data_IF_634890587800
#
_entry.id   IF_634890587800
#
_cell.length_a   1.000
_cell.length_b   1.000
_cell.length_c   1.000
_cell.angle_alpha   90.00
_cell.angle_beta   90.00
_cell.angle_gamma   90.00
#
_symmetry.space_group_name_H-M   'P 1'
#
loop_
_entity.id
_entity.type
_entity.pdbx_description
1 polymer ?
#
# COMPACT_ATOMS: atom_id res chain seq x y z
N UNK A 1 2.30 -32.43 -32.87
CA UNK A 1 4.01 -32.62 -33.68
C UNK A 1 4.28 -31.03 -33.47
N UNK A 2 3.69 -29.96 -33.61
CA UNK A 2 4.18 -28.63 -33.93
C UNK A 2 4.19 -28.18 -32.82
N UNK A 3 4.07 -28.88 -31.63
CA UNK A 3 3.71 -28.62 -30.47
C UNK A 3 5.00 -28.85 -29.65
N UNK A 4 5.33 -30.09 -29.84
CA UNK A 4 6.70 -31.04 -29.47
C UNK A 4 8.03 -30.67 -30.04
N UNK A 5 7.29 -30.29 -31.20
CA UNK A 5 8.81 -29.79 -32.25
C UNK A 5 9.17 -28.16 -31.51
N UNK A 6 8.29 -27.53 -31.17
CA UNK A 6 8.47 -26.52 -30.56
C UNK A 6 8.70 -26.24 -29.24
N UNK A 7 8.65 -27.00 -28.50
CA UNK A 7 8.72 -27.21 -26.92
C UNK A 7 10.44 -27.84 -26.79
N UNK A 8 10.65 -28.65 -27.67
CA UNK A 8 11.82 -29.17 -27.88
C UNK A 8 12.95 -28.35 -28.45
N UNK A 9 12.67 -27.53 -29.43
CA UNK A 9 13.31 -26.01 -29.52
C UNK A 9 13.42 -25.36 -28.58
N UNK A 10 12.33 -24.74 -27.72
CA UNK A 10 12.60 -23.82 -27.04
C UNK A 10 13.26 -24.51 -25.51
N UNK A 11 13.49 -25.47 -25.30
CA UNK A 11 14.52 -26.39 -24.13
C UNK A 11 15.90 -26.22 -24.48
N UNK A 12 15.70 -26.31 -26.03
CA UNK A 12 17.07 -26.44 -26.36
C UNK A 12 18.10 -24.77 -26.46
N UNK A 13 16.96 -24.38 -26.66
CA UNK A 13 17.73 -22.57 -26.60
C UNK A 13 17.81 -22.49 -25.44
N UNK A 14 16.71 -22.65 -24.10
CA UNK A 14 17.21 -22.29 -22.74
C UNK A 14 18.51 -23.23 -22.55
N UNK A 15 18.84 -24.23 -22.60
CA UNK A 15 19.56 -25.38 -22.34
C UNK A 15 20.98 -24.49 -23.16
N UNK A 16 20.91 -23.72 -24.21
CA UNK A 16 22.64 -23.14 -25.04
C UNK A 16 23.04 -22.07 -24.52
N UNK A 17 21.53 -21.16 -24.14
CA UNK A 17 21.31 -19.42 -23.85
C UNK A 17 21.64 -19.14 -22.48
N UNK A 18 20.54 -20.16 -21.75
CA UNK A 18 20.63 -19.66 -20.17
C UNK A 18 21.22 -20.87 -19.10
N UNK A 19 21.74 -21.78 -20.00
CA UNK A 19 22.30 -22.98 -18.97
C UNK A 19 20.62 -23.64 -18.55
N UNK A 20 19.81 -23.80 -18.33
CA UNK A 20 18.73 -24.21 -17.57
C UNK A 20 18.81 -25.46 -18.65
N UNK A 21 18.62 -26.70 -18.37
CA UNK A 21 17.76 -27.60 -18.49
C UNK A 21 16.51 -27.97 -17.99
N UNK A 22 16.18 -28.90 -18.99
CA UNK A 22 14.66 -29.25 -18.64
C UNK A 22 14.34 -29.28 -17.65
N UNK A 23 14.91 -30.04 -17.20
CA UNK A 23 15.08 -30.44 -15.44
C UNK A 23 14.30 -29.32 -14.68
N UNK A 24 15.18 -28.73 -14.97
CA UNK A 24 15.33 -27.56 -13.85
C UNK A 24 14.23 -26.19 -14.27
N UNK A 25 13.86 -26.67 -15.80
CA UNK A 25 12.42 -25.63 -16.05
C UNK A 25 11.47 -26.12 -15.69
N UNK A 26 11.43 -27.58 -15.60
CA UNK A 26 10.51 -28.25 -15.06
C UNK A 26 10.02 -28.01 -14.06
N UNK A 27 11.12 -27.90 -12.25
CA UNK A 27 11.39 -27.67 -11.05
C UNK A 27 10.78 -26.28 -11.13
N UNK A 28 11.32 -25.29 -11.48
CA UNK A 28 10.93 -23.64 -11.39
C UNK A 28 9.43 -24.27 -11.70
N UNK A 29 8.53 -24.40 -12.92
CA UNK A 29 7.02 -24.19 -13.41
C UNK A 29 6.71 -25.12 -11.50
N UNK A 30 6.80 -25.91 -11.51
CA UNK A 30 6.18 -26.79 -10.55
C UNK A 30 6.08 -26.10 -9.65
N UNK A 31 7.20 -25.30 -9.18
CA UNK A 31 7.73 -24.28 -7.79
C UNK A 31 6.72 -23.43 -7.77
N UNK A 32 6.40 -22.25 -9.33
CA UNK A 32 5.31 -21.46 -9.39
C UNK A 32 3.98 -21.90 -8.99
N UNK A 33 3.65 -22.63 -9.71
CA UNK A 33 2.29 -23.48 -9.52
C UNK A 33 1.78 -23.51 -8.07
N UNK A 34 3.18 -24.31 -7.38
CA UNK A 34 2.40 -24.82 -5.80
C UNK A 34 2.38 -23.54 -5.40
N UNK A 35 3.57 -22.67 -5.81
CA UNK A 35 3.35 -20.86 -4.79
C UNK A 35 2.00 -20.69 -5.07
N UNK A 36 1.51 -20.66 -6.23
CA UNK A 36 0.38 -20.16 -6.38
C UNK A 36 -0.78 -20.42 -5.76
N UNK A 37 -0.42 -22.23 -6.02
CA UNK A 37 -1.82 -22.88 -5.11
C UNK A 37 -2.15 -22.57 -3.34
N UNK A 38 -0.50 -22.40 -3.11
CA UNK A 38 -0.51 -22.43 -1.40
C UNK A 38 -1.09 -21.18 -1.46
N UNK A 39 -0.64 -19.88 -2.14
CA UNK A 39 -1.21 -18.30 -2.44
C UNK A 39 -2.77 -18.51 -2.07
N UNK A 40 -3.19 -19.26 -2.62
CA UNK A 40 -4.75 -19.15 -3.05
C UNK A 40 -5.42 -19.90 -1.35
N UNK A 41 -4.84 -20.61 -1.55
CA UNK A 41 -5.05 -21.73 -0.23
C UNK A 41 -5.10 -20.79 0.92
N UNK A 42 -3.70 -20.00 1.49
CA UNK A 42 -3.76 -19.37 2.31
C UNK A 42 -4.56 -18.34 2.72
N UNK A 43 -4.68 -17.31 1.49
CA UNK A 43 -5.56 -15.76 1.58
C UNK A 43 -6.98 -16.49 0.81
N UNK A 44 -7.70 -17.43 1.02
CA UNK A 44 -8.82 -17.87 0.72
C UNK A 44 -9.68 -16.96 1.65
N UNK A 45 -9.77 -17.01 2.91
CA UNK A 45 -10.78 -16.12 3.86
C UNK A 45 -10.48 -14.86 3.46
N UNK A 46 -9.30 -14.11 3.39
CA UNK A 46 -9.60 -12.59 3.13
C UNK A 46 -10.31 -12.20 2.18
N UNK A 47 -11.26 -11.03 3.26
CA UNK A 47 -12.61 -10.76 2.83
C UNK A 47 -12.22 -9.97 1.41
N UNK A 48 -13.29 -9.31 0.89
CA UNK A 48 -13.31 -7.80 0.31
C UNK A 48 -14.43 -7.31 0.01
N UNK A 49 -14.51 -6.78 1.64
CA UNK A 49 -15.25 -5.99 2.41
C UNK A 49 -13.99 -5.56 3.99
N UNK A 50 -13.80 -4.52 4.16
CA UNK A 50 -13.63 -4.23 5.54
C UNK A 50 -14.29 -3.06 6.29
N UNK A 51 -14.39 -3.20 7.57
CA UNK A 51 -14.91 -1.96 8.57
C UNK A 51 -14.22 -0.71 8.37
N UNK A 52 -15.22 0.19 7.52
CA UNK A 52 -14.70 1.26 7.29
C UNK A 52 -15.94 2.29 8.15
N UNK A 53 -14.70 3.36 8.43
CA UNK A 53 -15.62 4.98 9.24
C UNK A 53 -15.20 6.21 8.32
N UNK A 54 -16.20 6.84 8.23
CA UNK A 54 -16.62 8.41 8.04
C UNK A 54 -16.40 8.75 8.97
N UNK A 55 -15.67 9.79 8.83
CA UNK A 55 -15.29 11.12 10.07
C UNK A 55 -15.09 12.53 9.36
N UNK A 56 -15.33 13.07 9.91
CA UNK A 56 -14.62 14.53 9.89
C UNK A 56 -13.49 15.18 11.13
N UNK A 57 -12.99 16.14 10.72
CA UNK A 57 -11.71 16.85 12.04
C UNK A 57 -11.37 18.23 11.50
N UNK A 58 -10.80 18.72 13.00
CA UNK A 58 -10.35 19.84 12.69
C UNK A 58 -8.50 19.42 13.18
N UNK A 59 -8.01 20.19 12.28
CA UNK A 59 -6.55 20.05 12.84
C UNK A 59 -6.43 21.31 13.32
N UNK A 60 -5.75 21.40 14.49
CA UNK A 60 -4.93 22.64 14.71
C UNK A 60 -3.15 22.54 16.00
N UNK A 61 -2.66 23.51 15.69
CA UNK A 61 -0.76 23.16 16.25
C UNK A 61 -1.00 22.70 17.58
N UNK A 62 -1.97 23.20 18.43
CA UNK A 62 -1.57 23.52 20.09
C UNK A 62 -2.55 22.70 20.37
N UNK A 63 -2.65 22.34 21.99
CA UNK A 63 -3.65 21.78 22.31
C UNK A 63 -4.59 22.62 22.89
N UNK A 64 -4.18 23.91 23.57
CA UNK A 64 -5.06 24.71 23.81
C UNK A 64 -6.52 24.94 22.94
N UNK A 65 -6.16 25.37 22.01
CA UNK A 65 -6.79 25.37 20.80
C UNK A 65 -7.70 24.25 20.48
N UNK A 66 -7.21 23.21 20.57
CA UNK A 66 -7.96 22.05 20.44
C UNK A 66 -8.66 21.66 21.65
N UNK A 67 -8.51 21.85 22.86
CA UNK A 67 -9.28 22.14 23.72
C UNK A 67 -10.65 23.09 23.78
N UNK A 68 -10.30 24.28 23.39
CA UNK A 68 -11.11 24.96 23.09
C UNK A 68 -12.27 24.95 22.08
N UNK A 69 -11.92 24.54 21.02
CA UNK A 69 -12.49 24.36 19.83
C UNK A 69 -13.84 22.84 20.40
N UNK A 70 -13.26 21.85 21.22
CA UNK A 70 -13.62 20.93 21.69
C UNK A 70 -14.81 21.03 22.52
N UNK A 71 -14.52 22.62 23.92
CA UNK A 71 -15.33 23.13 24.48
C UNK A 71 -16.58 23.38 23.77
N UNK A 72 -16.37 23.80 23.02
CA UNK A 72 -17.03 24.95 22.29
C UNK A 72 -18.48 24.12 21.55
N UNK A 73 -17.66 22.66 20.52
CA UNK A 73 -18.53 21.43 20.16
C UNK A 73 -19.58 20.95 20.87
N UNK A 74 -18.75 20.99 22.01
CA UNK A 74 -19.97 20.41 23.28
C UNK A 74 -20.79 21.05 23.72
N UNK A 75 -20.78 22.58 23.34
CA UNK A 75 -21.51 23.60 23.67
C UNK A 75 -22.75 24.06 23.02
N UNK A 76 -22.30 23.15 21.58
CA UNK A 76 -23.29 22.99 20.38
C UNK A 76 -22.97 23.79 18.78
N UNK A 77 -21.96 24.10 19.14
CA UNK A 77 -21.16 25.31 18.00
C UNK A 77 -21.31 24.15 16.77
N UNK A 78 -20.94 24.59 15.69
CA UNK A 78 -20.97 23.77 14.58
C UNK A 78 -19.78 23.54 14.22
N UNK A 79 -19.43 22.09 13.68
CA UNK A 79 -18.13 21.46 13.48
C UNK A 79 -17.90 21.84 11.87
N UNK A 80 -18.56 22.28 11.29
CA UNK A 80 -18.10 22.57 9.93
C UNK A 80 -17.81 24.25 9.56
N UNK A 81 -18.37 25.26 10.66
CA UNK A 81 -18.00 26.17 10.88
C UNK A 81 -16.43 26.49 11.20
N UNK A 82 -16.33 26.14 12.83
CA UNK A 82 -14.98 25.62 13.32
C UNK A 82 -14.05 24.63 12.91
N UNK A 83 -14.20 24.37 11.13
CA UNK A 83 -13.53 23.36 10.90
C UNK A 83 -13.10 24.75 9.68
N UNK A 84 -14.08 25.09 8.80
CA UNK A 84 -13.39 26.15 7.85
C UNK A 84 -12.56 27.39 8.54
N UNK A 85 -12.93 27.54 9.90
CA UNK A 85 -12.38 28.97 10.18
C UNK A 85 -11.25 28.62 10.72
N UNK A 86 -11.02 27.79 12.02
CA UNK A 86 -9.78 27.46 12.11
C UNK A 86 -8.86 25.77 12.09
N UNK A 87 -9.45 24.83 10.92
CA UNK A 87 -8.66 23.68 10.75
C UNK A 87 -7.28 24.53 9.72
N UNK A 88 -5.95 24.07 10.23
CA UNK A 88 -5.22 23.99 9.50
C UNK A 88 -4.85 22.93 7.70
N UNK A 89 -5.92 21.68 8.47
CA UNK A 89 -6.10 21.28 7.32
C UNK A 89 -7.42 21.96 6.33
N UNK A 90 -6.28 22.78 5.49
CA UNK A 90 -7.61 23.70 4.55
C UNK A 90 -8.56 22.99 3.28
N UNK A 91 -7.57 21.41 3.19
CA UNK A 91 -8.30 21.00 2.33
C UNK A 91 -9.51 20.38 2.52
N UNK A 92 -9.68 19.79 3.83
CA UNK A 92 -10.69 19.19 4.16
C UNK A 92 -11.84 20.52 5.19
N UNK A 93 -11.18 21.00 5.72
CA UNK A 93 -11.34 22.21 6.35
C UNK A 93 -12.59 23.44 5.81
N UNK A 94 -12.47 23.64 4.01
CA UNK A 94 -13.28 23.94 3.24
C UNK A 94 -14.52 23.27 3.31
N UNK A 95 -14.45 22.03 3.66
CA UNK A 95 -15.56 21.05 3.40
C UNK A 95 -15.89 20.64 4.77
N UNK A 96 -15.89 21.33 5.90
CA UNK A 96 -16.35 21.22 7.35
C UNK A 96 -15.52 20.23 7.68
N UNK A 97 -14.89 19.43 7.22
CA UNK A 97 -13.60 18.47 8.07
C UNK A 97 -14.28 17.43 7.27
N UNK A 98 -14.37 17.07 6.32
CA UNK A 98 -14.89 15.51 5.68
C UNK A 98 -13.55 15.10 5.03
N UNK A 99 -13.80 13.96 5.87
CA UNK A 99 -12.44 12.91 5.26
C UNK A 99 -13.21 12.12 4.38
N UNK A 100 -14.42 11.89 3.98
CA UNK A 100 -15.06 10.77 3.16
C UNK A 100 -14.75 9.35 4.36
N UNK A 101 -15.30 8.73 3.53
CA UNK A 101 -14.68 6.78 4.06
C UNK A 101 -13.02 6.29 4.38
N UNK A 102 -12.96 5.71 5.19
CA UNK A 102 -11.24 5.18 5.25
C UNK A 102 -11.48 3.66 5.99
N UNK A 103 -10.90 3.26 6.10
CA UNK A 103 -10.16 1.88 6.22
C UNK A 103 -9.39 1.67 6.95
N UNK A 104 -8.87 0.56 8.22
CA UNK A 104 -7.80 0.49 8.52
C UNK A 104 -6.51 1.04 7.67
N UNK A 105 -5.29 1.23 7.67
CA UNK A 105 -4.22 1.65 7.54
C UNK A 105 -3.73 2.56 6.92
N UNK A 106 -5.06 3.77 6.91
CA UNK A 106 -5.32 4.74 5.72
C UNK A 106 -4.71 6.14 6.15
N UNK A 107 -4.63 6.12 7.65
CA UNK A 107 -4.81 7.45 8.52
C UNK A 107 -3.34 7.01 9.53
N UNK A 108 -3.42 8.32 10.22
CA UNK A 108 -2.08 7.77 11.40
C UNK A 108 -2.21 7.18 12.43
N UNK A 109 -1.92 6.06 13.17
CA UNK A 109 -2.46 5.33 13.83
C UNK A 109 -2.81 6.07 15.08
N UNK A 110 -2.59 6.96 15.97
CA UNK A 110 -3.08 7.21 16.79
C UNK A 110 -4.66 8.38 16.19
N UNK A 111 -4.97 8.66 15.13
CA UNK A 111 -5.80 9.24 14.80
C UNK A 111 -6.70 7.78 14.28
N UNK A 112 -6.30 7.33 13.69
CA UNK A 112 -6.89 5.87 13.51
C UNK A 112 -7.32 4.94 14.78
N UNK A 113 -6.62 4.84 15.47
CA UNK A 113 -7.46 4.25 16.25
C UNK A 113 -8.68 5.23 17.54
N UNK A 114 -8.41 6.28 17.47
CA UNK A 114 -9.49 7.48 18.05
C UNK A 114 -10.66 7.17 17.38
N UNK A 115 -10.96 7.49 15.75
CA UNK A 115 -11.32 7.25 14.59
C UNK A 115 -12.49 6.36 14.70
N UNK A 116 -12.03 4.71 15.43
CA UNK A 116 -12.60 3.39 15.15
C UNK A 116 -13.38 3.33 16.51
N UNK A 117 -12.37 3.63 17.57
CA UNK A 117 -13.26 3.89 18.95
C UNK A 117 -14.49 4.79 19.12
N UNK A 118 -14.67 5.61 18.58
CA UNK A 118 -16.09 6.33 18.62
C UNK A 118 -17.00 5.75 18.06
N UNK A 119 -18.24 6.56 18.84
CA UNK A 119 -19.45 6.15 18.19
C UNK A 119 -20.37 7.10 17.28
N UNK A 120 -21.35 6.36 16.92
CA UNK A 120 -21.76 7.69 15.20
C UNK A 120 -21.98 8.47 16.14
N UNK A 121 -21.71 9.57 15.34
CA UNK A 121 -22.18 11.23 16.22
C UNK A 121 -21.27 11.39 17.37
N UNK A 122 -20.12 10.87 17.45
CA UNK A 122 -19.56 10.90 19.04
C UNK A 122 -18.59 11.88 18.30
N UNK A 123 -17.89 12.75 19.16
CA UNK A 123 -16.86 13.89 18.87
C UNK A 123 -15.40 13.24 19.96
N UNK A 124 -14.58 13.30 19.66
CA UNK A 124 -13.13 12.93 20.34
C UNK A 124 -12.62 13.64 21.16
N UNK A 125 -12.34 13.75 22.14
CA UNK A 125 -11.13 14.48 22.85
C UNK A 125 -9.59 15.12 21.18
N UNK A 126 -9.53 15.69 22.32
CA UNK A 126 -8.56 16.34 21.22
C UNK A 126 -7.15 15.22 21.12
N UNK A 127 -6.92 14.57 19.53
CA UNK A 127 -5.90 13.51 19.44
C UNK A 127 -4.51 13.91 18.99
N UNK A 128 -3.33 13.78 19.16
CA UNK A 128 -2.29 14.15 19.49
C UNK A 128 -1.92 13.75 18.08
N UNK A 129 -1.39 14.00 17.07
CA UNK A 129 -0.56 13.36 16.15
C UNK A 129 0.44 14.02 15.50
N UNK A 130 1.96 13.41 14.84
CA UNK A 130 3.25 14.37 14.18
C UNK A 130 2.68 15.57 12.99
N UNK A 131 1.18 15.76 13.07
CA UNK A 131 0.49 16.94 12.29
C UNK A 131 -0.05 18.25 13.45
N UNK A 132 -0.35 17.39 14.59
CA UNK A 132 -0.73 18.73 15.04
C UNK A 132 -1.86 17.81 16.00
N UNK A 133 -2.84 18.69 17.05
CA UNK A 133 -4.13 18.05 17.81
C UNK A 133 -5.71 17.89 17.13
N UNK A 134 -5.77 16.89 16.63
CA UNK A 134 -7.23 16.85 15.64
C UNK A 134 -8.35 16.45 16.82
N UNK A 135 -9.48 17.37 16.33
CA UNK A 135 -10.69 16.96 16.99
C UNK A 135 -11.52 16.60 15.87
N UNK A 136 -12.10 15.09 15.97
CA UNK A 136 -12.62 14.21 14.97
C UNK A 136 -14.46 14.02 15.62
N UNK A 137 -15.09 13.71 14.38
CA UNK A 137 -17.02 13.32 14.50
C UNK A 137 -16.53 12.03 13.66
N UNK A 138 -16.80 11.41 14.60
CA UNK A 138 -17.47 9.64 13.79
C UNK A 138 -19.04 10.34 12.81
N UNK A 139 -19.33 9.90 11.55
CA UNK A 139 -20.28 10.26 10.88
C UNK A 139 -20.64 9.05 10.62
N UNK A 140 -20.23 8.31 10.15
CA UNK A 140 -20.70 6.75 9.81
C UNK A 140 -19.68 5.78 10.22
N UNK A 141 -20.42 3.96 9.83
CA UNK A 141 -19.30 3.42 10.52
C UNK A 141 -19.64 2.11 9.66
N UNK A 142 -19.45 1.38 8.79
CA UNK A 142 -20.40 0.12 8.29
C UNK A 142 -19.07 -0.54 7.37
N UNK A 143 -19.67 -1.91 7.39
CA UNK A 143 -18.59 -2.91 6.39
C UNK A 143 -19.02 -2.36 4.94
N UNK A 144 -17.75 -2.20 3.82
CA UNK A 144 -17.88 -1.32 2.91
C UNK A 144 -16.68 -2.30 2.05
N UNK A 145 -16.97 -1.94 0.61
CA UNK A 145 -15.72 -3.38 -0.16
C UNK A 145 -14.41 -2.19 -0.44
N UNK A 146 -13.61 -3.27 -0.57
CA UNK A 146 -12.66 -2.97 -0.42
C UNK A 146 -11.90 -2.46 -2.20
N UNK A 147 -11.46 -1.80 -2.66
CA UNK A 147 -10.48 -1.69 -4.15
C UNK A 147 -9.60 -3.04 -4.39
N UNK A 148 -9.28 -3.18 -5.53
CA UNK A 148 -8.50 -4.30 -5.96
C UNK A 148 -7.23 -4.27 -5.18
N UNK A 149 -6.33 -3.07 -5.12
CA UNK A 149 -5.43 -2.91 -4.72
C UNK A 149 -4.96 -3.59 -3.29
N UNK A 150 -6.17 -2.53 -2.40
CA UNK A 150 -5.79 -2.65 -0.83
C UNK A 150 -6.02 -4.50 -0.62
N UNK A 151 -7.62 -4.60 -1.47
CA UNK A 151 -7.42 -6.98 -1.17
C UNK A 151 -6.26 -7.20 -1.79
N UNK A 152 -5.35 -6.83 -2.80
CA UNK A 152 -4.09 -7.69 -2.76
C UNK A 152 -2.89 -7.41 -2.03
N UNK A 153 -3.42 -5.98 -1.35
CA UNK A 153 -2.10 -5.54 -0.19
C UNK A 153 -2.72 -6.72 1.30
N UNK A 154 -3.53 -6.86 1.39
CA UNK A 154 -4.50 -7.51 2.50
C UNK A 154 -3.88 -9.18 2.37
N UNK A 155 -3.71 -9.60 1.02
CA UNK A 155 -3.46 -11.28 0.57
C UNK A 155 -2.21 -11.25 0.93
N UNK A 156 -0.97 -10.28 0.35
CA UNK A 156 0.12 -10.37 0.32
C UNK A 156 0.32 -10.21 2.41
N UNK A 157 0.02 -9.53 2.80
CA UNK A 157 -0.24 -9.30 4.25
C UNK A 157 -0.19 -10.98 4.68
N UNK A 158 -1.78 -11.56 4.41
CA UNK A 158 -1.98 -13.02 4.71
C UNK A 158 -1.14 -14.20 4.87
N UNK A 159 -0.67 -14.05 3.44
CA UNK A 159 0.63 -14.76 2.70
C UNK A 159 2.03 -14.65 3.74
N UNK A 160 2.44 -13.20 3.75
CA UNK A 160 3.84 -13.43 4.24
C UNK A 160 3.72 -13.84 5.98
N UNK A 161 2.56 -13.00 6.61
CA UNK A 161 2.57 -13.76 7.70
C UNK A 161 2.06 -15.26 8.10
N UNK A 162 1.62 -16.19 7.02
CA UNK A 162 1.73 -17.63 7.18
C UNK A 162 3.03 -18.19 7.23
N UNK A 163 3.51 -17.53 5.93
CA UNK A 163 4.66 -17.68 5.58
C UNK A 163 6.23 -17.58 7.24
N UNK A 164 6.39 -16.18 7.24
CA UNK A 164 6.67 -16.32 8.70
C UNK A 164 6.77 -17.09 10.04
N UNK A 165 4.99 -17.50 10.19
CA UNK A 165 4.13 -18.51 11.09
C UNK A 165 5.21 -20.02 10.47
N UNK A 166 5.16 -20.23 9.56
CA UNK A 166 5.66 -21.69 8.82
C UNK A 166 7.07 -21.87 9.46
N UNK A 167 8.01 -20.73 8.66
CA UNK A 167 9.23 -20.67 9.40
C UNK A 167 9.32 -20.72 10.47
N UNK A 168 9.20 -20.28 11.25
CA UNK A 168 9.38 -20.19 12.95
C UNK A 168 8.67 -21.81 13.16
N UNK A 169 7.49 -22.03 12.79
CA UNK A 169 6.94 -23.75 13.46
C UNK A 169 8.42 -24.81 12.89
N UNK A 170 8.92 -25.03 11.31
CA UNK A 170 9.41 -25.92 11.35
C UNK A 170 10.85 -25.26 11.21
N UNK A 171 11.30 -24.18 11.89
CA UNK A 171 13.07 -23.73 12.29
C UNK A 171 13.66 -23.07 10.86
N UNK A 172 12.80 -23.01 9.93
CA UNK A 172 13.42 -23.24 8.74
C UNK A 172 14.67 -21.96 8.49
N UNK A 173 16.08 -22.31 8.08
CA UNK A 173 17.15 -21.75 7.84
C UNK A 173 17.70 -21.25 6.83
N UNK A 174 17.08 -19.93 6.13
CA UNK A 174 17.48 -19.66 5.04
C UNK A 174 19.07 -19.39 4.48
N UNK A 175 19.47 -20.80 3.98
CA UNK A 175 20.94 -20.67 3.36
C UNK A 175 21.08 -19.19 3.18
N UNK A 176 21.90 -18.37 4.14
CA UNK A 176 22.07 -16.82 4.21
C UNK A 176 23.17 -16.93 2.70
N UNK A 177 23.83 -18.20 1.91
CA UNK A 177 25.37 -18.19 1.01
C UNK A 177 24.38 -17.93 -0.13
N UNK A 178 22.88 -17.96 -0.16
CA UNK A 178 22.24 -18.56 -1.85
C UNK A 178 22.92 -17.91 -2.72
N UNK A 179 23.57 -16.70 -2.68
CA UNK A 179 23.90 -15.52 -3.38
C UNK A 179 25.31 -15.82 -4.33
N UNK A 180 25.68 -17.12 -3.12
CA UNK A 180 26.69 -17.71 -3.66
C UNK A 180 26.59 -18.66 -4.88
N UNK A 181 25.43 -19.29 -5.22
CA UNK A 181 25.20 -20.01 -5.59
C UNK A 181 24.82 -19.33 -7.25
N UNK A 182 24.22 -18.34 -7.01
CA UNK A 182 23.44 -17.29 -8.08
C UNK A 182 24.61 -17.71 -9.07
N UNK A 183 24.51 -17.99 -10.96
CA UNK A 183 25.10 -18.04 -11.75
C UNK A 183 25.64 -16.25 -12.04
N UNK A 184 27.05 -16.70 -11.70
CA UNK A 184 27.33 -14.63 -12.15
C UNK A 184 27.23 -14.77 -13.55
N UNK A 185 26.93 -15.85 -14.50
CA UNK A 185 26.36 -15.71 -15.75
C UNK A 185 25.52 -16.64 -16.76
N UNK A 186 24.50 -16.20 -17.20
CA UNK A 186 25.01 -15.65 -18.30
C UNK A 186 24.70 -13.93 -18.10
N UNK A 187 26.11 -13.67 -18.39
CA UNK A 187 26.48 -11.96 -18.77
C UNK A 187 25.02 -11.52 -19.19
N UNK A 188 24.58 -10.76 -18.67
CA UNK A 188 23.23 -9.82 -19.15
C UNK A 188 23.53 -9.56 -21.01
N UNK A 189 23.32 -9.97 -21.91
CA UNK A 189 24.17 -9.44 -23.14
C UNK A 189 23.91 -7.87 -23.04
N UNK A 190 25.21 -7.17 -23.71
CA UNK A 190 25.23 -5.72 -23.91
C UNK A 190 23.94 -5.09 -23.91
N UNK A 191 23.23 -5.52 -24.97
CA UNK A 191 22.80 -4.82 -26.30
C UNK A 191 20.90 -5.11 -24.99
N UNK A 192 20.50 -5.73 -24.24
CA UNK A 192 19.86 -6.05 -23.13
C UNK A 192 19.95 -5.11 -22.05
N UNK A 193 20.95 -4.68 -21.67
CA UNK A 193 21.70 -3.63 -20.95
C UNK A 193 21.83 -2.17 -21.01
N UNK A 194 21.62 -1.98 -22.58
CA UNK A 194 21.52 -0.96 -23.02
C UNK A 194 20.30 -0.68 -23.35
N UNK A 195 19.18 -1.55 -23.71
CA UNK A 195 17.67 -1.79 -24.08
C UNK A 195 17.34 -0.88 -22.53
N UNK A 196 17.70 -1.80 -21.87
CA UNK A 196 17.08 -0.90 -20.01
C UNK A 196 17.41 -0.17 -19.35
N UNK A 197 18.90 0.49 -20.38
CA UNK A 197 19.08 1.82 -19.74
C UNK A 197 18.38 2.81 -20.43
N UNK A 198 18.37 2.49 -21.61
CA UNK A 198 17.56 3.85 -22.30
C UNK A 198 15.95 3.61 -21.85
N UNK A 199 14.99 2.61 -21.64
CA UNK A 199 14.02 2.95 -21.27
C UNK A 199 13.52 3.09 -19.85
N UNK A 200 14.85 3.01 -18.89
CA UNK A 200 14.66 3.56 -17.82
C UNK A 200 15.17 5.29 -17.77
N UNK A 201 15.85 5.78 -18.61
CA UNK A 201 16.24 7.47 -18.68
C UNK A 201 14.59 7.72 -19.72
N UNK A 202 14.37 6.91 -20.43
CA UNK A 202 12.89 7.21 -20.86
C UNK A 202 11.91 7.62 -19.94
N UNK A 203 11.72 6.79 -19.08
CA UNK A 203 11.03 7.03 -17.82
C UNK A 203 11.54 7.84 -17.22
N UNK A 204 12.52 8.48 -17.04
CA UNK A 204 12.96 9.66 -16.24
C UNK A 204 12.45 11.15 -16.47
N UNK A 205 12.82 10.98 -18.04
CA UNK A 205 12.42 11.92 -18.68
C UNK A 205 10.35 12.24 -18.84
N UNK A 206 10.26 11.10 -18.97
CA UNK A 206 8.55 11.64 -18.53
C UNK A 206 7.97 11.75 -17.31
N UNK A 207 8.79 11.69 -16.33
CA UNK A 207 8.53 11.95 -14.62
C UNK A 207 9.42 13.50 -14.33
N UNK A 208 10.06 14.26 -15.44
CA UNK A 208 10.43 15.18 -15.08
C UNK A 208 9.47 16.40 -15.21
N UNK A 209 9.26 16.88 -14.16
CA UNK A 209 8.34 18.34 -14.29
C UNK A 209 8.40 19.18 -15.31
N UNK A 210 7.64 19.33 -16.30
CA UNK A 210 7.97 20.41 -16.91
C UNK A 210 8.31 21.89 -16.32
N UNK A 211 9.72 22.57 -17.07
CA UNK A 211 9.84 24.07 -16.90
C UNK A 211 8.87 24.55 -16.52
N UNK A 212 8.76 25.59 -15.83
CA UNK A 212 7.53 26.52 -15.73
C UNK A 212 8.06 27.74 -16.39
N UNK A 213 7.63 28.18 -17.65
CA UNK A 213 8.19 29.09 -17.94
C UNK A 213 7.98 30.44 -17.01
N UNK A 214 9.12 31.03 -16.61
CA UNK A 214 9.35 32.52 -16.28
C UNK A 214 8.81 33.26 -16.77
N UNK A 215 7.50 34.04 -16.12
CA UNK A 215 6.97 35.39 -16.94
C UNK A 215 7.78 36.32 -16.46
N UNK A 216 8.27 36.71 -17.65
CA UNK A 216 9.40 38.03 -17.28
C UNK A 216 8.43 38.93 -17.46
N UNK A 217 8.30 40.11 -16.33
CA UNK A 217 7.47 40.94 -15.69
C UNK A 217 8.18 42.43 -16.56
N UNK A 218 7.19 42.54 -17.00
CA UNK A 218 7.54 44.22 -17.53
C UNK A 218 6.71 45.53 -16.24
#
# INVERSE_FOLDING_TARGET
ELYEENYQLAMENLENEAGITEETFRNLVKIFYLREAVIEEVTADVERTQEQVRARHILVEDLETAQDLYNQLQDGESFAELAAEYSTDTFSGEQGGDLGWFGAGMMTAPFESAAFELEVGEISEPVETDFGFHIIQLLGKEERPIDENTYQQLKNQAYSDWLQEKKNEYQAELNQDWTTYIPTEPEIPTELLEYLRAQQQQLQQLNSPTPVPETEGE
#
